data_IF_679296300134
#
_entry.id   IF_679296300134
#
_cell.length_a   1.000
_cell.length_b   1.000
_cell.length_c   1.000
_cell.angle_alpha   90.00
_cell.angle_beta   90.00
_cell.angle_gamma   90.00
#
_symmetry.space_group_name_H-M   'P 1'
#
loop_
_entity.id
_entity.type
_entity.pdbx_description
1 polymer ?
#
# COMPACT_ATOMS: atom_id res chain seq x y z
N UNK A 1 3.98 -5.57 19.90
CA UNK A 1 4.78 -6.51 20.67
C UNK A 1 3.40 -6.69 21.71
N UNK A 2 2.89 -5.49 22.34
CA UNK A 2 2.38 -5.78 23.94
C UNK A 2 0.98 -6.35 23.66
N UNK A 3 0.10 -6.24 22.20
CA UNK A 3 -1.21 -6.97 22.11
C UNK A 3 -0.90 -8.08 21.77
N UNK A 4 -0.16 -8.61 21.26
CA UNK A 4 0.52 -10.04 21.02
C UNK A 4 0.79 -10.62 22.05
N UNK A 5 1.52 -9.68 23.13
CA UNK A 5 1.44 -10.82 24.81
C UNK A 5 0.57 -10.98 25.31
N UNK A 6 -0.87 -9.60 25.33
CA UNK A 6 -2.00 -9.67 25.41
C UNK A 6 -2.93 -10.60 24.81
N UNK A 7 -3.20 -11.18 23.70
CA UNK A 7 -3.33 -12.05 22.70
C UNK A 7 -3.10 -13.20 23.59
N UNK A 8 -1.45 -13.83 23.70
CA UNK A 8 -1.25 -14.92 24.72
C UNK A 8 -1.79 -15.14 26.14
N UNK A 9 -1.78 -14.56 26.79
CA UNK A 9 -2.59 -14.69 27.73
C UNK A 9 -3.83 -14.46 28.41
N UNK A 10 -4.41 -14.21 26.86
CA UNK A 10 -5.97 -14.57 27.12
C UNK A 10 -6.43 -15.99 26.20
N UNK A 11 -5.72 -16.00 25.15
CA UNK A 11 -5.79 -17.26 24.79
C UNK A 11 -6.20 -18.70 25.55
N UNK A 12 -5.57 -18.55 27.08
CA UNK A 12 -6.75 -19.35 27.24
C UNK A 12 -7.29 -18.97 28.81
N UNK A 13 -8.11 -18.35 28.39
CA UNK A 13 -9.22 -17.51 28.78
C UNK A 13 -10.56 -17.97 28.24
N UNK A 14 -12.08 -18.32 28.68
CA UNK A 14 -13.36 -17.83 28.01
C UNK A 14 -13.80 -16.50 28.21
N UNK A 15 -12.96 -16.37 27.42
CA UNK A 15 -13.74 -14.80 26.96
C UNK A 15 -15.37 -14.91 26.39
N UNK A 16 -16.28 -14.12 27.22
CA UNK A 16 -17.71 -14.05 27.05
C UNK A 16 -18.03 -12.61 26.39
N UNK A 17 -16.95 -11.57 26.61
CA UNK A 17 -17.38 -10.33 26.40
C UNK A 17 -16.28 -9.40 26.38
N UNK A 18 -16.10 -8.46 25.43
CA UNK A 18 -14.68 -7.57 25.46
C UNK A 18 -15.58 -5.90 25.85
N UNK A 19 -14.89 -5.61 26.71
CA UNK A 19 -15.09 -4.05 27.11
C UNK A 19 -14.50 -3.11 26.85
N UNK A 20 -14.32 -2.59 25.25
CA UNK A 20 -13.50 -2.03 24.68
C UNK A 20 -13.19 -0.31 25.66
N UNK A 21 -12.30 0.62 25.79
CA UNK A 21 -12.07 1.64 26.37
C UNK A 21 -12.53 2.65 25.33
N UNK A 22 -12.72 2.40 24.17
CA UNK A 22 -13.09 3.38 23.22
C UNK A 22 -13.91 2.64 22.21
N UNK A 23 -15.06 2.16 22.30
CA UNK A 23 -15.93 1.26 21.77
C UNK A 23 -16.79 0.84 22.14
N UNK A 24 -17.72 -0.37 21.06
CA UNK A 24 -19.03 -0.27 21.86
C UNK A 24 -18.55 -2.17 22.34
N UNK A 25 -19.73 -2.21 23.10
CA UNK A 25 -19.21 -3.56 24.21
C UNK A 25 -19.56 -4.49 23.34
N UNK A 26 -18.48 -5.65 23.21
CA UNK A 26 -18.57 -6.68 22.18
C UNK A 26 -19.10 -8.04 22.46
N UNK A 27 -20.16 -8.69 22.64
CA UNK A 27 -20.32 -9.87 23.11
C UNK A 27 -20.58 -11.12 22.15
N UNK A 28 -20.96 -10.67 20.90
CA UNK A 28 -21.17 -11.83 19.76
C UNK A 28 -19.74 -11.93 18.90
N UNK A 29 -19.17 -12.88 18.24
CA UNK A 29 -18.34 -13.11 17.37
C UNK A 29 -17.00 -12.71 17.48
N UNK A 30 -16.64 -12.95 18.73
CA UNK A 30 -15.68 -12.47 19.41
C UNK A 30 -14.45 -12.84 18.93
N UNK A 31 -14.08 -14.16 17.93
CA UNK A 31 -13.42 -14.85 17.68
C UNK A 31 -13.09 -13.65 15.89
N UNK A 32 -14.32 -13.28 15.63
CA UNK A 32 -13.45 -11.98 14.24
C UNK A 32 -12.74 -11.01 14.98
N UNK A 33 -12.85 -10.42 15.98
CA UNK A 33 -12.09 -9.31 16.19
C UNK A 33 -10.73 -9.71 17.12
N UNK A 34 -10.31 -11.05 17.25
CA UNK A 34 -9.58 -11.72 18.49
C UNK A 34 -8.65 -11.81 17.16
N UNK A 35 -9.18 -12.39 15.95
CA UNK A 35 -8.27 -12.88 14.45
C UNK A 35 -7.75 -11.55 13.94
N UNK A 36 -8.67 -10.02 14.01
CA UNK A 36 -8.47 -9.32 13.68
C UNK A 36 -7.02 -8.13 13.71
N UNK A 37 -7.58 -8.23 15.24
CA UNK A 37 -6.11 -7.66 16.25
C UNK A 37 -5.07 -9.19 16.76
N UNK A 38 -4.99 -9.94 16.00
CA UNK A 38 -3.54 -10.85 15.53
C UNK A 38 -3.04 -10.34 14.42
N UNK A 39 -4.00 -10.48 13.28
CA UNK A 39 -3.64 -10.00 11.76
C UNK A 39 -2.92 -8.62 12.20
N UNK A 40 -3.45 -7.08 12.80
CA UNK A 40 -3.05 -5.91 12.55
C UNK A 40 -1.85 -6.14 13.73
N UNK A 41 -1.60 -6.58 14.83
CA UNK A 41 -0.61 -6.13 16.07
C UNK A 41 0.58 -7.10 15.52
N UNK A 42 0.28 -8.50 14.37
CA UNK A 42 1.77 -8.93 13.67
C UNK A 42 1.82 -8.22 12.38
N UNK A 43 1.47 -7.26 11.62
CA UNK A 43 1.65 -7.00 10.56
C UNK A 43 0.64 -7.66 9.47
N UNK A 44 0.22 -8.63 9.79
CA UNK A 44 -0.23 -9.02 9.11
C UNK A 44 -1.44 -8.80 7.70
N UNK A 45 -1.02 -8.94 6.01
CA UNK A 45 -2.26 -8.87 5.50
C UNK A 45 -3.73 -9.60 5.54
N UNK A 46 -4.70 -8.45 5.97
CA UNK A 46 -6.43 -9.15 5.69
C UNK A 46 -6.92 -9.98 4.71
N UNK A 47 -6.17 -9.18 3.33
CA UNK A 47 -6.49 -10.34 1.88
C UNK A 47 -5.50 -10.09 1.00
N UNK A 48 -5.33 -10.63 -0.05
CA UNK A 48 -4.82 -10.66 -0.54
C UNK A 48 -5.37 -9.20 -2.02
N UNK A 49 -4.81 -8.62 -2.64
CA UNK A 49 -4.96 -7.70 -3.23
C UNK A 49 -4.19 -7.02 -3.80
N UNK A 50 -4.36 -5.63 -4.69
CA UNK A 50 -3.16 -4.55 -4.46
C UNK A 50 -3.48 -3.19 -4.46
N UNK A 51 -3.34 -2.51 -3.60
CA UNK A 51 -3.66 -1.03 -3.43
C UNK A 51 -2.52 -0.32 -4.68
N UNK A 52 -2.82 0.82 -5.23
CA UNK A 52 -1.98 1.25 -6.59
C UNK A 52 -2.69 2.83 -5.91
N UNK A 53 -1.60 3.43 -5.41
CA UNK A 53 -1.70 4.71 -4.89
C UNK A 53 -1.12 6.14 -5.60
N UNK A 54 -1.68 6.62 -6.41
CA UNK A 54 -1.03 7.23 -6.94
C UNK A 54 -1.60 9.39 -7.25
N UNK A 55 -0.11 9.69 -7.21
CA UNK A 55 -0.10 11.60 -7.61
C UNK A 55 0.33 11.71 -8.91
N UNK A 56 -0.78 12.56 -9.24
CA UNK A 56 -0.93 13.02 -10.94
C UNK A 56 -1.14 14.57 -10.97
N UNK A 57 -0.59 14.97 -11.68
CA UNK A 57 -0.82 16.38 -12.26
C UNK A 57 -1.47 16.82 -13.00
N UNK A 58 -1.15 16.42 -14.32
CA UNK A 58 -1.65 15.98 -15.77
C UNK A 58 -2.45 14.94 -16.55
N UNK A 59 -2.33 13.87 -15.62
CA UNK A 59 -3.12 12.78 -15.78
C UNK A 59 -1.91 11.87 -16.48
N UNK A 60 -0.92 11.90 -16.71
CA UNK A 60 0.18 10.76 -17.66
C UNK A 60 0.21 9.56 -16.32
N UNK A 61 0.41 10.17 -14.89
CA UNK A 61 0.63 9.31 -13.86
C UNK A 61 -0.56 8.75 -13.59
N UNK A 62 -2.08 8.52 -13.76
CA UNK A 62 -3.10 8.52 -13.53
C UNK A 62 -3.58 7.34 -14.17
N UNK A 63 -3.09 7.79 -15.97
CA UNK A 63 -3.56 6.90 -16.96
C UNK A 63 -2.84 5.24 -16.47
N UNK A 64 -0.83 5.45 -16.61
CA UNK A 64 -0.53 4.61 -16.16
C UNK A 64 -0.48 3.72 -14.88
N UNK A 65 -1.34 4.41 -14.04
CA UNK A 65 -1.67 3.64 -12.78
C UNK A 65 -3.27 2.85 -13.05
N UNK A 66 -4.26 3.53 -14.09
CA UNK A 66 -5.32 2.41 -14.53
C UNK A 66 -5.48 1.98 -15.12
N UNK A 67 -4.42 1.87 -15.88
CA UNK A 67 -3.47 0.85 -17.04
C UNK A 67 -3.09 -0.39 -16.22
N UNK A 68 -2.52 0.00 -15.22
CA UNK A 68 -2.22 -1.18 -14.53
C UNK A 68 -2.99 -2.09 -13.96
N UNK A 69 -3.97 -1.20 -13.05
CA UNK A 69 -4.95 -1.55 -12.40
C UNK A 69 -6.32 -2.27 -13.49
N UNK A 70 -6.14 -2.24 -14.67
CA UNK A 70 -6.85 -2.90 -15.97
C UNK A 70 -6.31 -4.40 -15.93
N UNK A 71 -4.65 -4.51 -16.24
CA UNK A 71 -4.20 -5.42 -16.56
C UNK A 71 -3.89 -6.59 -15.29
N UNK A 72 -4.11 -5.85 -14.15
CA UNK A 72 -4.20 -6.86 -12.63
C UNK A 72 -5.76 -7.14 -12.95
N UNK A 73 -6.32 -6.82 -12.50
CA UNK A 73 -7.88 -7.25 -12.74
C UNK A 73 -8.37 -8.22 -13.99
N UNK A 74 -7.86 -8.09 -15.41
CA UNK A 74 -7.69 -9.32 -16.10
C UNK A 74 -6.95 -10.55 -16.02
N UNK A 75 -5.64 -10.33 -14.74
CA UNK A 75 -5.36 -11.69 -14.41
C UNK A 75 -6.24 -12.08 -13.30
N UNK A 76 -7.24 -11.29 -12.70
CA UNK A 76 -8.28 -11.75 -11.90
C UNK A 76 -7.66 -11.50 -10.41
N UNK A 77 -6.59 -10.38 -10.13
CA UNK A 77 -5.87 -9.44 -9.18
C UNK A 77 -7.18 -8.60 -8.69
N UNK A 78 -7.23 -8.42 -6.92
CA UNK A 78 -8.63 -7.36 -6.53
C UNK A 78 -7.36 -6.34 -6.42
N UNK A 79 -8.01 -4.84 -7.21
CA UNK A 79 -7.54 -3.85 -7.45
C UNK A 79 -8.15 -2.67 -6.41
N UNK A 80 -7.23 -1.73 -5.70
CA UNK A 80 -7.68 -0.30 -5.17
C UNK A 80 -7.04 0.71 -5.51
N UNK A 81 -7.67 1.49 -6.65
CA UNK A 81 -6.93 2.59 -6.72
C UNK A 81 -7.32 3.84 -5.72
N UNK A 82 -6.42 4.90 -5.84
CA UNK A 82 -6.55 6.07 -4.76
C UNK A 82 -5.48 7.25 -5.63
N UNK A 83 -6.28 8.16 -5.76
CA UNK A 83 -5.89 9.77 -6.21
C UNK A 83 -5.71 10.14 -4.70
N UNK A 84 -4.70 10.18 -4.70
CA UNK A 84 -4.04 10.97 -3.18
C UNK A 84 -3.55 12.05 -3.16
N UNK A 85 -4.32 13.03 -3.79
CA UNK A 85 -4.72 14.54 -4.03
C UNK A 85 -6.00 14.56 -3.53
N UNK A 86 -7.01 13.65 -3.92
CA UNK A 86 -8.39 13.74 -3.59
C UNK A 86 -8.80 12.92 -3.15
N UNK A 87 -8.34 11.77 -2.26
CA UNK A 87 -9.37 10.99 -1.99
C UNK A 87 -8.99 11.25 0.09
N UNK A 88 -9.80 10.48 0.73
CA UNK A 88 -9.16 10.36 1.87
C UNK A 88 -7.87 9.44 2.35
N UNK A 89 -7.46 9.91 2.88
CA UNK A 89 -5.79 9.45 3.02
C UNK A 89 -5.77 8.54 4.16
N UNK A 90 -6.78 8.75 4.72
CA UNK A 90 -6.50 7.71 5.61
C UNK A 90 -7.29 6.42 5.81
N UNK A 91 -8.31 6.49 4.78
CA UNK A 91 -8.89 5.18 4.25
C UNK A 91 -7.75 4.44 3.51
N UNK A 92 -6.99 5.35 2.26
CA UNK A 92 -6.01 4.65 1.37
C UNK A 92 -4.76 4.25 2.67
N UNK A 93 -4.15 4.85 4.03
CA UNK A 93 -3.32 3.97 4.25
C UNK A 93 -3.85 2.54 5.13
N UNK A 94 -5.14 2.84 5.55
CA UNK A 94 -6.13 1.69 6.10
C UNK A 94 -5.67 0.44 5.18
N UNK A 95 -6.04 0.54 3.85
CA UNK A 95 -5.98 -0.55 2.94
C UNK A 95 -5.08 -0.86 2.58
N UNK A 96 -4.07 0.06 2.54
CA UNK A 96 -2.19 -0.49 2.20
C UNK A 96 -2.00 -1.24 3.26
N UNK A 97 -1.84 -1.29 4.79
CA UNK A 97 -2.14 -2.02 5.56
C UNK A 97 -3.20 -3.61 5.37
N UNK A 98 -4.24 -3.07 5.06
CA UNK A 98 -5.11 -4.63 4.50
C UNK A 98 -4.56 -5.62 3.66
N UNK A 99 -3.92 -4.56 2.50
CA UNK A 99 -3.63 -5.68 1.18
C UNK A 99 -2.43 -5.95 1.28
N UNK A 100 -2.13 -6.90 0.50
CA UNK A 100 -0.92 -7.54 0.31
C UNK A 100 0.47 -7.16 -0.46
N UNK A 101 -0.29 -6.11 -1.20
CA UNK A 101 0.65 -5.48 -2.26
C UNK A 101 0.22 -3.82 -2.29
N UNK A 102 1.15 -3.37 -2.53
CA UNK A 102 1.52 -2.06 -2.51
C UNK A 102 2.11 -1.36 -3.81
N UNK A 103 1.51 -0.46 -4.59
CA UNK A 103 2.07 0.26 -5.86
C UNK A 103 1.58 1.85 -5.34
N UNK A 104 2.91 2.22 -5.78
CA UNK A 104 3.24 3.56 -5.27
C UNK A 104 3.79 4.56 -6.62
N UNK A 105 2.72 4.98 -7.57
CA UNK A 105 3.25 5.50 -8.98
C UNK A 105 2.64 7.23 -9.09
N UNK A 106 4.45 7.72 -8.58
CA UNK A 106 4.44 9.00 -7.89
C UNK A 106 5.30 10.07 -9.15
N UNK A 107 5.35 11.03 -8.99
CA UNK A 107 6.01 12.00 -9.84
C UNK A 107 7.16 12.84 -9.27
N UNK A 108 8.33 12.97 -10.08
CA UNK A 108 9.15 14.03 -9.43
C UNK A 108 8.76 15.76 -9.46
N UNK A 109 8.63 16.02 -8.39
CA UNK A 109 8.53 17.21 -8.29
C UNK A 109 9.48 17.97 -7.87
N UNK A 110 10.21 19.28 -8.25
CA UNK A 110 11.11 19.96 -7.73
C UNK A 110 12.06 19.44 -7.18
N UNK A 111 12.72 18.55 -7.99
CA UNK A 111 13.49 17.62 -6.97
C UNK A 111 13.37 16.61 -6.15
N UNK A 112 11.69 16.77 -5.81
CA UNK A 112 11.53 15.74 -4.53
C UNK A 112 9.97 15.07 -5.07
N UNK A 113 9.47 14.27 -4.22
CA UNK A 113 7.92 13.56 -4.70
C UNK A 113 7.41 14.82 -3.94
N UNK A 114 6.08 14.50 -4.71
CA UNK A 114 4.99 15.24 -5.27
C UNK A 114 4.24 15.08 -3.33
N UNK A 115 3.93 16.37 -2.84
CA UNK A 115 3.67 16.33 -1.13
C UNK A 115 2.65 15.65 -0.74
N UNK A 116 1.38 14.79 -1.63
CA UNK A 116 0.53 13.52 -1.22
C UNK A 116 1.45 12.56 -1.30
N UNK A 117 2.07 12.20 -1.93
CA UNK A 117 2.44 10.90 -1.77
C UNK A 117 3.99 11.13 -0.67
N UNK A 118 4.56 11.91 -0.55
CA UNK A 118 5.26 11.88 0.42
C UNK A 118 4.23 11.96 1.67
N UNK A 119 3.16 12.78 2.08
CA UNK A 119 2.31 12.68 3.30
C UNK A 119 1.60 11.10 3.39
N UNK A 120 1.58 10.80 2.32
CA UNK A 120 1.08 9.37 2.08
C UNK A 120 2.27 8.25 2.87
N UNK A 121 3.40 8.12 2.27
CA UNK A 121 4.26 7.07 2.78
C UNK A 121 4.86 7.36 4.28
N UNK A 122 4.89 9.03 4.84
CA UNK A 122 5.37 9.38 6.01
C UNK A 122 4.50 8.75 6.65
N UNK A 123 2.65 8.86 6.36
CA UNK A 123 2.09 8.21 7.15
C UNK A 123 1.98 6.15 7.03
N UNK A 124 2.66 5.85 6.39
CA UNK A 124 3.07 3.90 6.59
C UNK A 124 4.15 4.14 7.37
N UNK A 125 5.28 5.05 7.26
CA UNK A 125 6.70 4.63 7.82
C UNK A 125 6.37 4.92 9.49
N UNK A 126 5.42 5.84 9.53
CA UNK A 126 4.89 6.12 11.26
C UNK A 126 4.25 5.12 11.82
N UNK A 127 3.71 4.38 11.19
CA UNK A 127 2.80 2.92 11.61
C UNK A 127 3.56 2.05 11.45
N UNK A 128 4.54 2.00 10.95
CA UNK A 128 5.79 0.66 10.71
C UNK A 128 5.28 -0.18 9.77
N UNK A 129 4.66 0.20 8.72
CA UNK A 129 4.54 -0.34 7.30
C UNK A 129 5.65 -1.22 6.94
N UNK A 130 4.99 -2.86 7.20
CA UNK A 130 5.80 -3.95 6.82
C UNK A 130 5.28 -5.01 6.48
N UNK A 131 6.11 -6.22 5.77
CA UNK A 131 5.46 -7.64 5.30
C UNK A 131 4.88 -7.10 4.45
N UNK A 132 4.97 -6.27 3.27
CA UNK A 132 4.74 -6.34 2.03
C UNK A 132 5.43 -6.60 0.98
N UNK A 133 4.44 -6.78 -0.30
CA UNK A 133 5.61 -6.52 -1.42
C UNK A 133 4.80 -4.48 -2.17
N UNK A 134 6.18 -4.23 -2.49
CA UNK A 134 5.56 -3.08 -2.58
C UNK A 134 6.34 -2.60 -4.26
N UNK A 135 6.02 -2.20 -5.29
CA UNK A 135 5.92 -1.80 -6.39
C UNK A 135 6.01 -0.19 -6.99
N UNK A 136 6.94 0.58 -7.63
CA UNK A 136 7.03 1.60 -8.23
C UNK A 136 7.15 1.98 -9.53
N UNK A 137 6.18 2.75 -9.59
CA UNK A 137 5.93 3.59 -10.96
C UNK A 137 6.60 5.44 -10.82
N UNK A 138 7.33 5.59 -11.92
CA UNK A 138 8.24 7.04 -11.59
C UNK A 138 7.84 7.49 -12.82
N UNK A 139 7.49 9.26 -12.67
CA UNK A 139 7.13 9.87 -13.76
C UNK A 139 8.00 10.89 -13.60
N UNK A 140 8.73 11.37 -14.70
CA UNK A 140 9.32 12.77 -14.84
C UNK A 140 9.81 13.31 -16.28
N UNK A 141 10.32 14.21 -16.52
CA UNK A 141 10.68 14.23 -18.20
C UNK A 141 12.13 14.73 -18.18
N UNK A 142 12.70 15.48 -17.12
CA UNK A 142 13.85 15.37 -16.83
C UNK A 142 15.35 14.68 -16.80
N UNK A 143 14.72 14.32 -14.72
CA UNK A 143 15.48 13.57 -13.94
C UNK A 143 14.39 13.14 -13.09
N UNK A 144 13.64 11.91 -13.29
CA UNK A 144 13.17 11.06 -12.31
C UNK A 144 13.66 10.44 -11.43
N UNK A 145 13.31 11.06 -10.02
CA UNK A 145 13.43 11.14 -9.09
C UNK A 145 12.82 10.21 -7.81
N UNK A 146 11.65 10.38 -8.09
CA UNK A 146 10.34 9.54 -7.13
C UNK A 146 10.64 7.91 -6.98
N UNK A 147 11.18 7.08 -7.96
CA UNK A 147 11.98 6.09 -7.65
C UNK A 147 12.45 5.54 -6.31
N UNK A 148 13.60 6.60 -6.74
CA UNK A 148 15.00 6.45 -5.84
C UNK A 148 14.51 7.40 -4.42
N UNK A 149 13.31 8.52 -4.55
CA UNK A 149 12.79 8.95 -3.11
C UNK A 149 12.05 7.82 -2.17
N UNK A 150 11.40 7.43 -3.05
CA UNK A 150 10.13 6.39 -2.85
C UNK A 150 11.07 5.09 -1.64
N UNK A 151 12.17 4.60 -2.11
CA UNK A 151 12.90 3.61 -1.96
C UNK A 151 13.68 4.33 -0.47
N UNK A 152 14.12 4.94 -0.34
CA UNK A 152 15.02 5.75 0.28
C UNK A 152 13.61 6.09 1.77
N UNK A 153 12.71 6.37 1.53
CA UNK A 153 11.68 6.65 2.34
C UNK A 153 11.75 5.04 3.20
N UNK A 154 11.58 4.26 2.60
CA UNK A 154 11.49 2.68 3.32
C UNK A 154 12.52 2.33 3.85
N UNK A 155 13.92 2.79 3.65
CA UNK A 155 14.77 1.77 3.95
C UNK A 155 14.82 1.58 5.64
N UNK A 156 14.36 2.15 6.52
CA UNK A 156 13.89 1.58 7.57
C UNK A 156 12.66 1.09 7.47
N UNK A 157 12.02 0.28 6.51
CA UNK A 157 10.93 -0.57 6.75
C UNK A 157 10.89 -1.84 7.49
N UNK A 158 10.55 -2.88 7.68
CA UNK A 158 11.01 -4.46 7.87
C UNK A 158 10.34 -5.00 6.67
N UNK A 159 11.21 -6.21 6.34
CA UNK A 159 10.15 -7.36 5.58
C UNK A 159 10.00 -6.49 4.73
N UNK A 160 9.68 -5.35 3.60
CA UNK A 160 9.65 -4.67 2.55
C UNK A 160 9.89 -5.87 1.27
N UNK A 161 9.33 -6.21 0.38
CA UNK A 161 9.71 -6.97 -1.11
C UNK A 161 9.58 -6.07 -1.98
N UNK A 162 10.85 -5.02 -2.81
CA UNK A 162 10.49 -4.53 -3.73
C UNK A 162 10.28 -5.48 -4.85
N UNK A 163 9.56 -5.24 -5.83
CA UNK A 163 9.79 -5.76 -7.42
C UNK A 163 10.64 -5.27 -8.21
N UNK A 164 11.42 -6.42 -8.94
CA UNK A 164 12.47 -6.14 -9.76
C UNK A 164 11.86 -4.82 -10.83
N UNK A 165 11.16 -4.80 -11.35
CA UNK A 165 10.70 -3.71 -12.16
C UNK A 165 10.32 -2.76 -11.98
N UNK A 166 10.93 -1.56 -11.76
CA UNK A 166 10.13 -0.39 -11.98
C UNK A 166 10.15 0.09 -13.32
N UNK A 167 8.85 0.96 -13.13
CA UNK A 167 8.30 1.23 -14.42
C UNK A 167 8.82 3.09 -14.43
N UNK A 168 9.86 3.29 -15.39
CA UNK A 168 9.87 4.91 -15.64
C UNK A 168 9.59 5.63 -16.61
N UNK A 169 8.21 6.34 -16.40
CA UNK A 169 7.65 6.87 -17.35
C UNK A 169 8.41 8.81 -17.70
N UNK A 170 8.69 8.80 -18.86
CA UNK A 170 9.30 10.66 -19.08
C UNK A 170 7.62 10.82 -19.81
N UNK A 171 6.51 11.58 -19.10
CA UNK A 171 5.77 12.47 -19.54
C UNK A 171 4.65 11.33 -19.43
N UNK A 172 3.93 11.34 -21.02
CA UNK A 172 3.04 9.97 -21.39
C UNK A 172 3.70 9.14 -21.75
N UNK A 173 2.95 7.48 -21.16
CA UNK A 173 3.02 6.30 -21.22
C UNK A 173 3.21 6.07 -23.05
N UNK A 174 4.46 5.36 -23.15
CA UNK A 174 4.48 4.81 -24.50
C UNK A 174 4.15 3.37 -24.43
N UNK A 175 4.53 2.52 -25.55
CA UNK A 175 4.38 1.43 -25.28
C UNK A 175 5.69 0.44 -24.99
N UNK A 176 6.80 0.57 -24.74
CA UNK A 176 7.73 0.11 -23.71
C UNK A 176 7.65 0.29 -22.63
N UNK A 177 6.79 1.38 -22.12
CA UNK A 177 6.19 1.56 -20.71
C UNK A 177 4.62 0.13 -20.61
N UNK A 178 3.91 0.15 -21.07
CA UNK A 178 3.69 -0.80 -21.28
C UNK A 178 3.49 -2.30 -21.43
N UNK A 179 5.04 -2.74 -22.25
CA UNK A 179 5.54 -3.57 -21.46
C UNK A 179 6.00 -4.08 -20.44
N UNK A 180 6.24 -2.75 -19.80
CA UNK A 180 7.07 -2.78 -18.47
C UNK A 180 6.15 -2.75 -17.23
N UNK A 181 4.92 -2.46 -17.25
CA UNK A 181 3.80 -2.88 -16.86
C UNK A 181 3.22 -3.99 -16.81
N UNK A 182 2.99 -4.57 -18.34
CA UNK A 182 2.71 -5.72 -18.08
C UNK A 182 3.59 -7.40 -17.23
N UNK A 183 4.93 -6.60 -17.69
CA UNK A 183 6.15 -7.23 -16.17
C UNK A 183 5.70 -7.10 -14.74
N UNK A 184 5.63 -5.56 -14.35
CA UNK A 184 5.02 -5.75 -12.92
C UNK A 184 3.74 -6.36 -12.97
N UNK A 185 3.03 -6.18 -13.54
CA UNK A 185 1.76 -7.13 -13.37
C UNK A 185 2.00 -9.11 -13.35
N UNK A 186 2.98 -9.22 -13.67
CA UNK A 186 3.30 -10.60 -13.32
C UNK A 186 3.84 -10.56 -12.23
N UNK A 187 4.79 -10.17 -11.60
CA UNK A 187 5.32 -10.12 -10.33
C UNK A 187 4.39 -9.49 -9.44
N UNK A 188 3.54 -8.66 -9.66
CA UNK A 188 2.31 -8.31 -8.64
C UNK A 188 0.92 -9.41 -8.79
N UNK A 189 1.13 -10.68 -9.45
CA UNK A 189 0.29 -11.70 -9.81
C UNK A 189 0.58 -12.95 -8.67
#
# INVERSE_FOLDING_TARGET
>A
PQVQAVLKKAAGLDIQTICSLHGPVLKENLGFYLEKYDKWSSYQPEESGVVIAYASVYGNTRNAAEYLADVLQEKGQKTVLYDLARCDKAKAVADAFRYDRLVLAGITYNGDLFPCMRSFIEGLTERNYQNRKVAIIENGTWAPMAGKLILGMFEKSKNLTFTETTVSIKSAMNEQNKGEIGKLAEELS
#
